data_IF_034344860280
#
_entry.id   IF_034344860280
#
_cell.length_a   1.000
_cell.length_b   1.000
_cell.length_c   1.000
_cell.angle_alpha   90.00
_cell.angle_beta   90.00
_cell.angle_gamma   90.00
#
_symmetry.space_group_name_H-M   'P 1'
#
loop_
_entity.id
_entity.type
_entity.pdbx_description
1 polymer ?
#
# COMPACT_ATOMS: atom_id res chain seq x y z
N UNK A 1 5.36 2.55 12.77
CA UNK A 1 5.83 1.11 12.69
C UNK A 1 6.49 1.02 11.36
N UNK A 2 7.49 -0.40 11.37
CA UNK A 2 7.98 -1.05 10.11
C UNK A 2 7.52 -2.62 10.36
N UNK A 3 6.48 -2.60 8.87
CA UNK A 3 6.07 -3.87 9.07
C UNK A 3 6.89 -5.13 8.53
N UNK A 4 7.58 -6.10 9.07
CA UNK A 4 8.75 -6.73 8.61
C UNK A 4 8.17 -8.47 8.41
N UNK A 5 8.88 -8.73 7.80
CA UNK A 5 8.54 -10.71 7.49
C UNK A 5 9.35 -11.32 8.86
N UNK A 6 9.36 -12.38 8.91
CA UNK A 6 9.76 -12.24 10.21
C UNK A 6 11.27 -12.87 10.66
N UNK A 7 11.90 -13.29 9.50
CA UNK A 7 12.98 -13.55 8.59
C UNK A 7 14.59 -12.63 9.26
N UNK A 8 13.40 -11.30 8.77
CA UNK A 8 14.25 -9.87 8.64
C UNK A 8 14.05 -9.21 10.38
N UNK A 9 13.27 -9.90 11.02
CA UNK A 9 12.75 -9.23 12.58
C UNK A 9 14.01 -8.52 13.18
N UNK A 10 14.94 -9.21 13.79
CA UNK A 10 16.17 -9.27 13.87
C UNK A 10 17.20 -8.10 13.70
N UNK A 11 17.04 -8.30 11.90
CA UNK A 11 17.86 -7.05 11.40
C UNK A 11 16.86 -6.04 11.52
N UNK A 12 15.76 -5.42 11.45
CA UNK A 12 14.89 -4.25 11.62
C UNK A 12 15.16 -4.12 12.99
N UNK A 13 15.26 -4.72 14.07
CA UNK A 13 14.83 -4.37 15.75
C UNK A 13 15.74 -3.34 15.96
N UNK A 14 16.66 -3.36 15.53
CA UNK A 14 17.84 -2.12 15.96
C UNK A 14 17.46 -0.52 15.13
N UNK A 15 16.27 -0.85 14.66
CA UNK A 15 15.57 0.72 14.16
C UNK A 15 14.43 1.38 15.27
N UNK A 16 14.62 0.32 15.96
CA UNK A 16 12.93 0.44 17.30
C UNK A 16 13.90 1.48 17.96
N UNK A 17 12.81 2.48 18.24
CA UNK A 17 13.03 4.27 19.34
C UNK A 17 11.76 3.92 20.32
N UNK A 18 11.21 4.73 21.22
CA UNK A 18 10.38 5.06 21.42
C UNK A 18 9.45 5.61 20.97
N UNK A 19 9.01 5.73 19.44
CA UNK A 19 8.57 6.36 18.21
C UNK A 19 8.32 4.94 17.22
N UNK A 20 8.86 4.49 17.32
CA UNK A 20 9.12 3.09 16.07
C UNK A 20 9.74 2.01 16.53
N UNK A 21 8.41 0.99 16.55
CA UNK A 21 8.07 -0.26 16.18
C UNK A 21 7.80 -0.94 14.96
N UNK A 22 9.04 -1.91 15.40
CA UNK A 22 9.43 -3.18 14.29
C UNK A 22 7.62 -4.31 14.70
N UNK A 23 7.01 -5.03 13.84
CA UNK A 23 5.90 -5.46 14.16
C UNK A 23 6.26 -6.58 13.03
N UNK A 24 6.46 -7.91 13.68
CA UNK A 24 6.57 -9.05 12.64
C UNK A 24 5.24 -9.21 12.32
N UNK A 25 5.43 -10.18 10.64
CA UNK A 25 3.79 -10.57 10.09
C UNK A 25 2.76 -11.45 11.20
N UNK A 26 3.89 -12.27 11.68
CA UNK A 26 3.32 -13.20 12.31
C UNK A 26 1.88 -12.65 12.98
N UNK A 27 2.75 -11.54 13.83
CA UNK A 27 1.42 -10.83 14.82
C UNK A 27 0.35 -9.96 13.63
N UNK A 28 0.46 -9.92 12.71
CA UNK A 28 -0.62 -9.35 11.59
C UNK A 28 -1.22 -10.15 10.81
N UNK A 29 -0.23 -11.32 10.19
CA UNK A 29 -1.11 -12.00 9.16
C UNK A 29 -1.78 -13.32 10.12
N UNK A 30 -3.06 -14.27 9.86
CA UNK A 30 -3.14 -15.55 10.08
C UNK A 30 -1.67 -16.68 9.94
N UNK A 31 -1.73 -17.91 11.26
CA UNK A 31 -1.19 -18.46 11.33
C UNK A 31 -1.06 -19.55 9.96
N UNK A 32 -2.11 -19.69 9.10
CA UNK A 32 -2.19 -20.92 8.05
C UNK A 32 -1.23 -20.37 6.99
N UNK A 33 -1.43 -18.96 6.54
CA UNK A 33 -0.30 -18.48 5.81
C UNK A 33 1.52 -18.12 5.91
N UNK A 34 2.25 -19.32 5.51
CA UNK A 34 3.00 -19.47 5.81
C UNK A 34 4.44 -18.89 4.50
N UNK A 35 5.15 -18.45 5.15
CA UNK A 35 6.41 -17.50 4.55
C UNK A 35 7.42 -18.88 4.09
N UNK A 36 8.02 -19.15 2.50
CA UNK A 36 8.88 -20.03 2.70
C UNK A 36 9.80 -19.32 1.41
N UNK A 37 10.96 -19.92 1.04
CA UNK A 37 12.15 -19.59 0.18
C UNK A 37 11.66 -20.52 -1.14
N UNK A 38 11.47 -19.68 -1.89
CA UNK A 38 11.11 -20.29 -3.33
C UNK A 38 12.22 -20.60 -4.00
N UNK A 39 12.12 -22.26 -4.54
CA UNK A 39 12.88 -23.02 -4.92
C UNK A 39 13.27 -22.33 -6.39
N UNK A 40 11.95 -21.97 -7.03
CA UNK A 40 11.80 -21.51 -8.52
C UNK A 40 12.47 -20.50 -8.28
N UNK A 41 12.85 -19.75 -8.14
CA UNK A 41 13.70 -18.39 -7.90
C UNK A 41 15.14 -19.04 -7.80
N UNK A 42 15.79 -20.10 -7.12
CA UNK A 42 16.53 -20.38 -6.59
C UNK A 42 17.04 -19.74 -5.49
N UNK A 43 15.86 -19.95 -4.63
CA UNK A 43 15.82 -19.06 -3.40
C UNK A 43 16.44 -18.23 -2.74
N UNK A 44 15.88 -17.50 -3.90
CA UNK A 44 16.01 -15.72 -3.72
C UNK A 44 14.82 -14.67 -3.64
N UNK A 45 13.62 -15.36 -3.81
CA UNK A 45 12.33 -14.65 -3.29
C UNK A 45 11.60 -15.51 -2.54
N UNK A 46 11.15 -14.84 -1.81
CA UNK A 46 10.20 -15.55 -0.98
C UNK A 46 8.65 -15.72 -1.64
N UNK A 47 7.96 -16.76 -0.66
CA UNK A 47 7.02 -17.04 -1.08
C UNK A 47 5.52 -17.36 -0.42
N UNK A 48 4.91 -16.94 -0.23
CA UNK A 48 3.72 -17.56 0.86
C UNK A 48 2.87 -18.26 0.28
N UNK A 49 2.58 -19.31 1.26
CA UNK A 49 1.70 -20.71 1.15
C UNK A 49 0.55 -20.65 2.13
N UNK A 50 -0.80 -21.17 1.38
CA UNK A 50 -2.18 -21.89 2.05
C UNK A 50 -2.66 -22.42 1.75
N UNK A 51 -3.24 -23.93 2.16
CA UNK A 51 -4.38 -23.91 1.15
C UNK A 51 -5.68 -23.13 1.15
N UNK A 52 -5.75 -21.99 1.72
CA UNK A 52 -7.02 -21.15 1.40
C UNK A 52 -6.50 -20.32 0.65
N UNK A 53 -5.64 -19.76 0.11
CA UNK A 53 -4.78 -18.61 -0.77
C UNK A 53 -4.57 -18.48 -1.58
N UNK A 54 -4.49 -18.64 -3.07
CA UNK A 54 -3.27 -18.75 -4.21
C UNK A 54 -2.06 -18.52 -3.45
N UNK A 55 -0.50 -18.75 -4.13
CA UNK A 55 0.50 -18.82 -3.98
C UNK A 55 0.98 -17.31 -3.98
N UNK A 56 1.41 -16.68 -3.37
CA UNK A 56 1.83 -15.49 -3.00
C UNK A 56 3.16 -15.06 -3.15
N UNK A 57 3.09 -13.83 -3.40
CA UNK A 57 4.56 -13.14 -3.44
C UNK A 57 4.51 -11.87 -2.63
N UNK A 58 5.96 -11.72 -2.32
CA UNK A 58 6.33 -10.34 -1.12
C UNK A 58 5.53 -9.05 -1.72
N UNK A 59 5.06 -8.55 -2.77
CA UNK A 59 4.17 -7.37 -2.81
C UNK A 59 3.11 -7.53 -2.85
N UNK A 60 2.23 -8.96 -2.46
CA UNK A 60 0.58 -9.11 -2.35
C UNK A 60 0.62 -9.19 -1.00
N UNK A 61 1.31 -9.69 0.10
CA UNK A 61 1.75 -9.92 1.26
C UNK A 61 2.25 -8.59 2.31
N UNK A 62 3.00 -7.75 1.65
CA UNK A 62 3.05 -6.30 1.64
C UNK A 62 1.68 -5.48 1.84
N UNK A 63 1.10 -6.05 0.85
CA UNK A 63 -0.27 -4.88 0.63
C UNK A 63 -1.20 -5.67 2.07
N UNK A 64 -1.63 -6.88 1.97
CA UNK A 64 -2.13 -7.27 3.30
C UNK A 64 -1.76 -6.89 4.53
N UNK A 65 -0.43 -7.19 4.46
CA UNK A 65 0.02 -5.82 5.94
C UNK A 65 -0.62 -4.96 6.01
N UNK A 66 -0.34 -4.21 5.22
CA UNK A 66 -1.06 -2.76 5.50
C UNK A 66 -2.09 -2.56 5.89
N UNK A 67 -3.05 -3.47 5.17
CA UNK A 67 -4.91 -3.65 6.02
C UNK A 67 -4.47 -4.15 7.44
N UNK A 68 -3.89 -5.39 7.72
CA UNK A 68 -3.78 -6.13 9.02
C UNK A 68 -3.47 -5.10 10.34
N UNK A 69 -2.28 -4.32 9.75
CA UNK A 69 -2.11 -3.03 10.88
C UNK A 69 -2.92 -2.54 11.49
N UNK A 70 -4.01 -2.13 10.97
CA UNK A 70 -4.79 -1.53 10.93
C UNK A 70 -5.70 -2.32 13.00
N UNK A 71 -5.89 -3.29 12.90
CA UNK A 71 -5.93 -4.36 13.91
C UNK A 71 -5.04 -4.42 15.33
N UNK A 72 -3.63 -4.14 14.79
CA UNK A 72 -2.62 -3.89 15.83
C UNK A 72 -2.76 -2.55 16.14
N UNK A 73 -2.36 -1.40 15.49
CA UNK A 73 -2.42 0.41 15.75
C UNK A 73 -3.13 0.83 16.68
N UNK A 74 -2.87 1.90 17.42
CA UNK A 74 -3.80 2.64 18.02
C UNK A 74 -4.02 4.15 17.71
N UNK A 75 -3.60 4.41 16.60
CA UNK A 75 -3.95 5.62 15.79
C UNK A 75 -4.95 5.32 15.04
N UNK A 76 -6.05 6.48 14.87
CA UNK A 76 -6.99 6.45 14.23
C UNK A 76 -6.89 7.02 12.65
N UNK A 77 -5.53 7.51 12.41
CA UNK A 77 -5.49 7.27 11.30
C UNK A 77 -3.70 6.78 10.94
N UNK A 78 -3.63 5.91 9.97
CA UNK A 78 -2.78 5.39 9.62
C UNK A 78 -2.21 5.65 7.68
N UNK A 79 -0.40 6.24 8.19
CA UNK A 79 -0.05 7.36 7.12
C UNK A 79 0.88 6.05 6.01
N UNK A 80 1.00 5.17 4.88
CA UNK A 80 1.64 4.46 4.64
C UNK A 80 2.74 4.92 3.45
N UNK A 81 3.60 4.17 3.83
CA UNK A 81 4.77 4.69 2.96
C UNK A 81 5.52 3.28 2.49
N UNK A 82 6.30 3.30 1.31
CA UNK A 82 6.90 2.34 0.92
C UNK A 82 8.63 2.47 1.68
N UNK A 83 8.87 1.36 1.86
CA UNK A 83 10.82 1.78 2.04
C UNK A 83 11.69 2.05 1.49
N UNK A 84 10.59 2.56 -0.26
CA UNK A 84 12.00 3.11 -1.37
C UNK A 84 11.63 4.39 -1.39
N UNK A 85 10.17 4.94 -0.64
CA UNK A 85 10.45 6.49 -0.46
C UNK A 85 11.33 7.53 0.63
N UNK A 86 11.93 8.20 0.42
CA UNK A 86 13.01 9.55 0.81
C UNK A 86 11.96 10.31 0.78
N UNK A 87 12.05 11.51 2.42
CA UNK A 87 11.61 12.82 2.32
C UNK A 87 12.27 14.00 1.72
N UNK A 88 11.91 14.73 1.24
CA UNK A 88 12.75 15.66 1.14
C UNK A 88 12.40 16.99 1.80
N UNK A 89 11.60 17.39 2.00
CA UNK A 89 10.80 18.80 2.83
C UNK A 89 9.77 18.15 3.97
N UNK A 90 9.83 18.90 4.59
CA UNK A 90 9.09 18.89 6.28
C UNK A 90 7.39 18.61 5.29
N UNK A 91 7.08 17.73 6.31
CA UNK A 91 5.50 17.29 6.15
C UNK A 91 5.11 17.12 7.36
N UNK A 92 3.80 17.96 7.11
CA UNK A 92 2.63 17.65 8.25
C UNK A 92 1.72 16.91 8.00
N UNK A 93 1.92 15.96 8.70
CA UNK A 93 0.62 14.28 8.60
C UNK A 93 -1.32 15.46 8.61
N UNK A 94 -1.13 16.53 9.29
CA UNK A 94 -2.12 17.44 9.04
C UNK A 94 -3.18 17.66 7.81
N UNK A 95 -2.56 17.48 6.33
CA UNK A 95 -2.48 17.04 5.22
C UNK A 95 -3.72 16.29 5.18
N UNK A 96 -3.79 14.68 6.07
CA UNK A 96 -4.70 13.96 5.94
C UNK A 96 -6.14 14.42 6.07
N UNK A 97 -5.83 14.99 7.47
CA UNK A 97 -7.26 15.38 8.33
C UNK A 97 -7.92 16.68 7.77
N UNK A 98 -9.17 16.70 7.22
CA UNK A 98 -9.99 17.98 7.50
C UNK A 98 -11.05 17.72 8.00
N UNK A 99 -11.75 18.45 8.98
CA UNK A 99 -13.10 18.87 9.38
C UNK A 99 -13.75 17.49 9.79
N UNK A 100 -12.48 16.54 10.53
CA UNK A 100 -12.91 15.56 11.06
C UNK A 100 -13.18 14.33 10.19
N UNK A 101 -12.44 14.32 9.27
CA UNK A 101 -12.42 13.44 7.95
C UNK A 101 -10.92 12.88 7.85
N UNK A 102 -10.64 12.05 7.46
CA UNK A 102 -9.74 11.67 6.39
C UNK A 102 -9.43 11.47 5.17
N UNK A 103 -8.30 11.94 4.73
CA UNK A 103 -8.22 12.18 3.28
C UNK A 103 -8.58 10.91 2.48
N UNK A 104 -9.27 10.19 1.42
CA UNK A 104 -8.90 9.68 0.82
C UNK A 104 -8.77 9.81 -0.92
N UNK A 105 -7.25 9.25 -1.26
CA UNK A 105 -6.81 9.74 -2.29
C UNK A 105 -7.43 9.25 -3.43
N UNK A 106 -8.02 9.46 -4.77
CA UNK A 106 -8.52 9.41 -5.67
C UNK A 106 -8.62 10.30 -6.92
N UNK A 107 -8.22 9.79 -7.90
CA UNK A 107 -8.18 9.91 -9.37
C UNK A 107 -9.44 9.57 -10.04
N UNK A 108 -10.38 11.09 -10.36
CA UNK A 108 -11.47 10.25 -10.81
C UNK A 108 -11.37 9.92 -12.76
N UNK A 109 -12.29 8.86 -12.99
CA UNK A 109 -12.48 8.88 -14.39
C UNK A 109 -11.02 8.03 -14.97
N UNK A 110 -9.96 7.76 -14.46
CA UNK A 110 -8.80 7.20 -14.74
C UNK A 110 -8.98 6.27 -15.71
N UNK A 111 -9.62 4.92 -15.10
CA UNK A 111 -9.93 3.67 -14.93
C UNK A 111 -10.80 3.95 -16.77
N UNK A 112 -11.43 4.89 -16.94
CA UNK A 112 -12.15 4.86 -18.13
C UNK A 112 -11.25 4.75 -19.50
N UNK A 113 -9.65 5.34 -19.26
CA UNK A 113 -8.50 5.16 -20.29
C UNK A 113 -8.07 3.99 -21.06
N UNK A 114 -7.50 4.27 -22.06
CA UNK A 114 -6.85 2.83 -22.35
C UNK A 114 -5.50 2.32 -21.65
N UNK A 115 -4.97 1.13 -21.18
CA UNK A 115 -3.52 1.13 -20.92
C UNK A 115 -3.88 1.17 -19.38
N UNK A 116 -5.14 1.05 -18.42
CA UNK A 116 -5.40 0.82 -17.16
C UNK A 116 -5.99 -0.69 -16.79
N UNK A 117 -5.73 -1.86 -17.73
CA UNK A 117 -6.24 -2.88 -17.58
C UNK A 117 -6.32 -3.85 -16.40
N UNK A 118 -4.93 -3.77 -16.18
CA UNK A 118 -4.41 -4.12 -14.65
C UNK A 118 -5.26 -4.02 -13.59
N UNK A 119 -5.41 -2.39 -13.60
CA UNK A 119 -6.14 -1.61 -12.16
C UNK A 119 -7.36 -1.75 -12.46
N UNK A 120 -8.10 -1.91 -14.08
CA UNK A 120 -9.42 -2.24 -14.26
C UNK A 120 -10.04 -3.56 -13.17
N UNK A 121 -8.62 -4.58 -13.29
CA UNK A 121 -9.00 -5.98 -12.73
C UNK A 121 -8.73 -6.02 -11.01
N UNK A 122 -8.20 -5.11 -10.51
CA UNK A 122 -7.92 -5.02 -9.05
C UNK A 122 -9.35 -4.39 -8.79
N UNK A 123 -9.65 -3.24 -9.42
CA UNK A 123 -10.59 -2.50 -9.30
C UNK A 123 -11.69 -3.61 -9.17
N UNK A 124 -12.16 -4.10 -10.07
CA UNK A 124 -13.60 -5.78 -9.94
C UNK A 124 -13.07 -6.38 -8.77
N UNK A 125 -11.95 -6.60 -8.75
CA UNK A 125 -11.80 -7.87 -7.38
C UNK A 125 -11.74 -7.56 -6.04
N UNK A 126 -11.68 -6.09 -6.28
CA UNK A 126 -12.48 -5.16 -4.72
C UNK A 126 -13.83 -5.27 -4.34
N UNK A 127 -14.44 -5.10 -5.43
CA UNK A 127 -15.95 -5.44 -5.54
C UNK A 127 -16.21 -6.34 -4.99
N UNK A 128 -15.79 -7.91 -5.77
CA UNK A 128 -16.41 -9.04 -5.48
C UNK A 128 -15.51 -9.28 -4.09
N UNK A 129 -14.76 -8.93 -3.64
CA UNK A 129 -14.30 -8.99 -2.35
C UNK A 129 -15.67 -8.41 -1.22
N UNK A 130 -15.89 -6.92 -1.65
CA UNK A 130 -16.69 -5.93 -1.14
C UNK A 130 -18.15 -6.83 -0.89
N UNK A 131 -18.41 -8.03 -1.83
CA UNK A 131 -19.98 -7.96 -2.08
C UNK A 131 -20.63 -6.63 -2.70
N UNK A 132 -20.12 -5.65 -3.60
CA UNK A 132 -20.48 -5.66 -4.58
C UNK A 132 -20.88 -6.18 -6.16
N UNK A 133 -21.94 -5.25 -6.15
CA UNK A 133 -22.96 -5.70 -7.15
C UNK A 133 -22.02 -5.63 -8.42
N UNK A 134 -22.00 -6.98 -9.18
CA UNK A 134 -20.83 -6.64 -10.07
C UNK A 134 -20.82 -5.40 -11.67
N UNK A 135 -22.37 -5.50 -11.73
CA UNK A 135 -22.60 -4.23 -12.64
C UNK A 135 -22.17 -2.88 -11.99
N UNK A 136 -22.32 -2.55 -10.80
CA UNK A 136 -21.51 -1.18 -10.46
C UNK A 136 -20.05 -1.50 -10.52
N UNK A 137 -19.50 -1.07 -11.56
CA UNK A 137 -18.17 -0.94 -11.85
C UNK A 137 -17.48 0.34 -11.25
N UNK A 138 -16.44 0.73 -10.90
CA UNK A 138 -15.75 2.24 -10.60
C UNK A 138 -14.41 2.31 -12.15
N UNK A 139 -14.55 3.76 -11.96
CA UNK A 139 -13.65 4.09 -12.98
C UNK A 139 -12.38 4.99 -12.48
N UNK A 140 -12.55 4.96 -10.70
CA UNK A 140 -11.82 6.27 -9.85
C UNK A 140 -10.35 4.94 -10.03
N UNK A 141 -9.72 5.65 -9.78
CA UNK A 141 -7.81 4.79 -9.15
C UNK A 141 -7.82 5.41 -7.86
N UNK A 142 -7.43 4.72 -6.80
CA UNK A 142 -6.81 5.11 -5.59
C UNK A 142 -5.44 5.00 -5.19
N UNK A 143 -4.84 4.27 -6.17
CA UNK A 143 -3.28 4.01 -5.69
C UNK A 143 -2.56 5.23 -6.02
N UNK A 144 -1.40 5.28 -4.62
CA UNK A 144 -0.69 6.14 -4.30
C UNK A 144 0.19 5.53 -3.53
N UNK A 145 1.47 6.11 -2.95
CA UNK A 145 2.13 6.14 -2.23
C UNK A 145 1.93 7.28 -1.18
N UNK A 146 2.33 7.19 0.12
CA UNK A 146 2.27 8.43 0.89
C UNK A 146 0.80 8.78 1.15
N UNK A 147 -0.23 7.65 1.53
CA UNK A 147 -1.37 7.44 1.48
C UNK A 147 -1.80 7.43 2.95
N UNK A 148 -3.06 8.28 3.26
CA UNK A 148 -3.72 7.55 5.03
C UNK A 148 -5.01 7.20 4.74
N UNK A 149 -5.33 6.03 5.76
CA UNK A 149 -6.81 5.35 5.65
C UNK A 149 -6.88 5.50 7.17
N UNK A 150 -8.57 5.80 7.41
CA UNK A 150 -8.73 5.64 8.92
C UNK A 150 -8.83 4.08 8.99
N UNK A 151 -8.19 4.38 10.50
CA UNK A 151 -8.22 2.79 11.04
C UNK A 151 -9.30 2.09 11.04
N UNK A 152 -10.46 2.61 11.53
CA UNK A 152 -11.89 2.07 11.82
C UNK A 152 -12.42 1.77 10.90
N UNK A 153 -12.22 2.73 9.46
CA UNK A 153 -12.76 2.39 8.53
C UNK A 153 -12.29 1.06 7.58
N UNK A 154 -10.94 0.76 7.98
CA UNK A 154 -10.24 -0.55 7.25
C UNK A 154 -10.89 -1.85 8.34
N UNK A 155 -10.89 -1.72 9.85
CA UNK A 155 -11.80 -2.94 10.24
C UNK A 155 -12.78 -3.02 10.15
N UNK A 156 -13.67 -1.97 9.84
CA UNK A 156 -15.15 -2.13 8.81
C UNK A 156 -15.29 -3.13 8.19
N UNK A 157 -14.07 -2.52 6.94
CA UNK A 157 -14.17 -2.92 5.52
C UNK A 157 -13.56 -4.35 5.91
N UNK A 158 -12.53 -4.48 6.82
CA UNK A 158 -12.19 -6.36 6.91
C UNK A 158 -13.25 -7.23 7.42
N UNK A 159 -14.31 -6.52 8.32
CA UNK A 159 -15.54 -7.08 9.15
C UNK A 159 -16.36 -7.46 7.58
N UNK A 160 -16.58 -6.13 6.87
CA UNK A 160 -17.71 -6.72 6.03
C UNK A 160 -17.27 -7.92 4.71
N UNK A 161 -15.82 -7.68 4.86
CA UNK A 161 -15.57 -8.92 3.42
C UNK A 161 -15.66 -9.86 4.72
N UNK A 162 -15.67 -10.39 5.63
CA UNK A 162 -15.99 -11.60 6.33
C UNK A 162 -17.67 -12.01 6.47
N UNK A 163 -18.35 -10.97 6.34
CA UNK A 163 -19.36 -11.10 7.17
C UNK A 163 -20.34 -11.63 5.64
N UNK A 164 -19.91 -10.97 4.26
CA UNK A 164 -20.28 -10.96 2.59
C UNK A 164 -19.80 -12.50 2.75
N UNK A 165 -18.64 -13.32 3.00
CA UNK A 165 -18.15 -14.46 2.64
C UNK A 165 -18.00 -15.36 3.43
N UNK A 166 -18.52 -15.76 4.78
CA UNK A 166 -18.06 -16.14 5.87
C UNK A 166 -16.85 -16.98 6.24
N UNK A 167 -15.61 -16.26 5.74
CA UNK A 167 -14.45 -16.55 5.64
C UNK A 167 -13.54 -15.40 6.33
N UNK A 168 -12.53 -15.72 6.70
CA UNK A 168 -11.42 -14.86 6.90
C UNK A 168 -11.24 -13.82 5.44
N UNK A 169 -11.16 -12.30 5.72
CA UNK A 169 -10.36 -11.60 4.66
C UNK A 169 -9.44 -11.92 4.06
N UNK A 170 -8.49 -11.86 4.46
CA UNK A 170 -6.86 -12.50 3.86
C UNK A 170 -7.43 -13.96 3.12
N UNK A 171 -8.12 -14.27 3.51
CA UNK A 171 -8.40 -15.98 2.45
C UNK A 171 -9.43 -15.08 0.99
N UNK A 172 -10.16 -14.69 1.64
CA UNK A 172 -10.99 -13.99 0.42
C UNK A 172 -10.01 -13.04 -0.44
N UNK A 173 -9.37 -12.02 0.15
CA UNK A 173 -8.42 -11.23 -0.69
C UNK A 173 -7.26 -11.71 -1.68
N UNK A 174 -6.68 -12.73 -1.03
CA UNK A 174 -6.05 -13.71 -1.72
C UNK A 174 -6.11 -15.00 -1.97
N UNK A 175 -7.66 -15.14 -2.30
CA UNK A 175 -8.23 -16.04 -3.49
C UNK A 175 -7.96 -15.55 -4.87
N UNK A 176 -7.87 -14.28 -5.06
CA UNK A 176 -7.31 -14.30 -6.35
C UNK A 176 -5.78 -13.30 -6.52
N UNK A 177 -4.65 -13.56 -7.24
CA UNK A 177 -3.38 -12.77 -6.74
C UNK A 177 -3.50 -11.31 -7.29
N UNK A 178 -4.73 -10.77 -8.22
CA UNK A 178 -5.02 -9.65 -8.79
C UNK A 178 -5.40 -9.10 -7.99
N UNK A 179 -5.09 -7.96 -6.90
CA UNK A 179 -5.61 -7.33 -5.96
C UNK A 179 -4.57 -6.40 -5.74
N UNK A 180 -5.47 -4.80 -4.98
CA UNK A 180 -4.85 -3.70 -4.75
C UNK A 180 -5.99 -3.21 -3.28
N UNK A 181 -4.78 -3.18 -2.51
CA UNK A 181 -5.26 -2.88 -0.70
C UNK A 181 -6.18 -1.26 -0.82
N UNK A 182 -5.36 -0.20 -2.08
CA UNK A 182 -6.00 0.63 -2.72
C UNK A 182 -7.45 0.45 -2.91
N UNK A 183 -7.31 -0.29 -4.21
CA UNK A 183 -8.66 -0.31 -4.52
C UNK A 183 -9.78 -0.97 -3.99
N UNK A 184 -9.20 -1.71 -2.49
CA UNK A 184 -10.30 -2.50 -1.64
C UNK A 184 -10.46 -1.11 -0.63
N UNK A 185 -9.87 -0.42 -0.09
CA UNK A 185 -10.17 0.45 0.72
C UNK A 185 -11.23 1.86 -0.01
N UNK A 186 -10.59 2.34 -1.13
CA UNK A 186 -11.03 3.23 -2.00
C UNK A 186 -12.68 2.58 -2.35
N UNK A 187 -13.00 1.43 -2.96
CA UNK A 187 -14.13 0.78 -3.36
C UNK A 187 -14.89 0.87 -2.09
N UNK A 188 -14.17 0.72 -0.61
CA UNK A 188 -15.12 0.45 0.62
C UNK A 188 -15.94 1.90 0.79
N UNK A 189 -15.02 2.80 0.61
CA UNK A 189 -15.31 4.46 1.52
C UNK A 189 -16.60 4.76 0.13
N UNK A 190 -16.42 4.54 -1.21
CA UNK A 190 -17.18 5.37 -2.05
C UNK A 190 -18.33 4.91 -2.46
N UNK A 191 -18.32 3.47 -2.82
CA UNK A 191 -19.22 2.47 -2.98
C UNK A 191 -19.80 2.23 -1.50
N UNK A 192 -19.36 1.82 -0.49
CA UNK A 192 -20.37 1.05 0.55
C UNK A 192 -20.60 2.62 1.53
N UNK A 193 -19.51 3.23 1.58
CA UNK A 193 -20.08 4.32 2.86
C UNK A 193 -20.15 5.86 2.04
N UNK A 194 -20.19 5.58 0.89
CA UNK A 194 -21.01 7.23 0.01
C UNK A 194 -19.61 7.98 0.39
N UNK A 195 -18.45 8.06 0.91
CA UNK A 195 -17.61 9.18 1.24
C UNK A 195 -17.47 9.64 2.83
N UNK A 196 -18.50 8.91 3.31
CA UNK A 196 -18.64 9.01 4.86
C UNK A 196 -17.65 8.86 5.61
N UNK A 197 -17.18 10.09 6.60
CA UNK A 197 -15.85 10.38 7.07
C UNK A 197 -14.41 10.28 6.74
N UNK A 198 -15.40 11.09 4.83
CA UNK A 198 -13.60 11.26 4.40
C UNK A 198 -13.82 12.52 3.51
N UNK A 199 -12.93 12.53 2.82
CA UNK A 199 -13.04 14.04 1.73
C UNK A 199 -11.85 13.71 1.08
N UNK A 200 -12.11 13.76 -0.17
CA UNK A 200 -11.37 13.31 -1.70
C UNK A 200 -10.45 14.35 -2.13
N UNK A 201 -9.14 13.73 -2.58
CA UNK A 201 -8.00 14.64 -2.79
C UNK A 201 -6.83 13.89 -3.87
N UNK A 202 -6.51 14.50 -4.83
CA UNK A 202 -6.12 13.61 -5.88
C UNK A 202 -4.61 14.42 -5.90
N UNK A 203 -4.28 15.59 -5.02
CA UNK A 203 -2.66 15.59 -5.54
C UNK A 203 -2.05 14.58 -4.32
N UNK A 204 -0.57 14.28 -5.57
CA UNK A 204 0.36 13.23 -4.66
C UNK A 204 1.13 14.14 -4.03
N UNK A 205 1.14 13.25 -3.03
CA UNK A 205 2.89 14.20 -1.74
C UNK A 205 3.57 13.39 -1.78
N UNK A 206 3.88 12.29 -2.93
CA UNK A 206 5.18 11.57 -3.30
C UNK A 206 5.48 11.75 -4.72
N UNK A 207 7.01 12.14 -5.57
CA UNK A 207 6.80 12.01 -6.84
C UNK A 207 7.78 10.65 -7.40
N UNK A 208 6.72 9.71 -7.51
CA UNK A 208 7.08 8.62 -7.77
C UNK A 208 8.08 8.03 -9.38
N UNK A 209 8.82 7.72 -9.34
CA UNK A 209 9.26 6.85 -10.67
C UNK A 209 8.85 5.42 -11.21
N UNK A 210 7.83 4.92 -11.65
CA UNK A 210 7.29 3.68 -11.63
C UNK A 210 7.69 3.04 -12.51
N UNK A 211 8.58 3.22 -13.30
CA UNK A 211 9.01 2.35 -14.57
C UNK A 211 9.88 3.04 -15.29
N UNK A 212 10.59 2.11 -15.90
CA UNK A 212 12.02 2.42 -17.01
C UNK A 212 13.16 2.39 -16.46
N UNK A 213 14.34 2.82 -16.31
CA UNK A 213 15.92 2.02 -16.15
C UNK A 213 15.98 3.34 -15.11
N UNK A 214 17.01 3.05 -14.35
CA UNK A 214 17.89 3.80 -13.26
C UNK A 214 18.05 5.18 -14.07
N UNK A 215 17.53 5.89 -12.95
CA UNK A 215 17.91 7.54 -13.64
C UNK A 215 19.22 7.79 -13.67
N UNK A 216 20.43 8.24 -14.61
CA UNK A 216 21.49 9.15 -14.41
C UNK A 216 21.28 10.65 -13.25
N UNK A 217 22.68 10.86 -12.20
CA UNK A 217 22.56 11.70 -11.68
C UNK A 217 21.92 13.00 -12.18
N UNK A 218 22.12 13.36 -13.75
CA UNK A 218 21.17 14.49 -14.53
C UNK A 218 20.18 13.87 -13.88
N UNK A 219 19.64 13.18 -14.44
CA UNK A 219 18.21 12.62 -14.74
C UNK A 219 17.71 12.94 -13.15
N UNK A 220 18.18 12.25 -12.32
CA UNK A 220 17.66 12.23 -10.43
C UNK A 220 17.39 13.62 -10.25
N UNK A 221 18.21 14.25 -10.31
CA UNK A 221 18.20 16.25 -10.24
C UNK A 221 17.42 16.77 -11.06
N UNK A 222 16.89 16.15 -12.02
CA UNK A 222 16.02 17.14 -12.74
C UNK A 222 14.48 16.57 -12.21
N UNK A 223 14.79 14.71 -11.72
CA UNK A 223 13.30 14.80 -11.04
C UNK A 223 12.99 15.06 -9.71
N UNK A 224 13.89 15.42 -9.38
CA UNK A 224 13.73 16.46 -7.75
C UNK A 224 12.98 17.81 -8.01
N UNK A 225 14.09 18.29 -9.10
CA UNK A 225 13.90 20.08 -9.33
C UNK A 225 12.22 19.88 -9.90
N UNK A 226 11.90 18.91 -10.07
CA UNK A 226 10.25 18.79 -10.80
C UNK A 226 9.31 19.06 -10.28
N UNK A 227 9.68 18.19 -8.81
CA UNK A 227 8.95 18.02 -7.95
C UNK A 227 7.60 19.34 -7.66
N UNK A 228 6.20 18.73 -7.91
CA UNK A 228 5.18 19.84 -7.49
C UNK A 228 5.75 20.69 -5.84
N UNK A 229 4.77 21.47 -5.86
CA UNK A 229 4.69 22.33 -4.54
C UNK A 229 4.54 20.89 -2.98
N UNK A 230 3.30 20.87 -3.22
CA UNK A 230 2.62 19.49 -2.54
C UNK A 230 3.35 18.33 -2.20
N UNK A 231 4.60 18.09 -3.23
CA UNK A 231 5.29 16.77 -2.95
C UNK A 231 6.53 17.19 -2.23
N UNK A 232 6.31 16.14 -1.39
CA UNK A 232 7.17 16.43 0.10
C UNK A 232 8.42 14.87 0.14
N UNK A 233 8.18 13.91 -1.10
CA UNK A 233 8.64 13.08 -1.00
C UNK A 233 8.91 12.32 -2.62
N UNK A 234 10.26 11.76 -2.66
CA UNK A 234 10.01 10.63 -3.82
C UNK A 234 10.17 9.24 -3.50
N UNK A 235 9.46 8.53 -4.40
CA UNK A 235 9.55 7.06 -4.58
C UNK A 235 10.70 7.03 -5.59
N UNK A 236 11.48 5.44 -5.69
CA UNK A 236 12.37 5.30 -6.58
C UNK A 236 12.47 3.36 -6.66
N UNK A 237 11.39 2.87 -7.68
CA UNK A 237 11.19 1.26 -7.28
C UNK A 237 12.14 0.61 -7.08
N UNK A 238 11.95 -0.13 -6.09
CA UNK A 238 13.27 -1.15 -5.90
C UNK A 238 13.62 -2.03 -6.98
N UNK A 239 12.76 -1.91 -7.77
CA UNK A 239 12.93 -2.81 -9.67
C UNK A 239 13.60 -2.47 -10.15
N UNK A 240 13.74 -0.85 -10.30
CA UNK A 240 14.91 -0.51 -11.16
C UNK A 240 16.25 -0.21 -10.72
N UNK A 241 16.84 -1.39 -10.08
CA UNK A 241 18.19 -1.30 -9.57
C UNK A 241 18.84 -0.19 -9.22
N UNK A 242 18.55 1.02 -8.52
CA UNK A 242 19.00 2.24 -8.07
C UNK A 242 20.00 2.15 -6.58
N UNK A 243 21.01 2.39 -6.79
CA UNK A 243 21.92 1.96 -5.69
C UNK A 243 21.47 2.98 -4.42
N UNK A 244 21.08 2.72 -3.14
CA UNK A 244 20.68 3.36 -1.79
C UNK A 244 21.56 4.31 -1.86
N UNK A 245 22.82 3.71 -1.40
CA UNK A 245 24.18 4.67 -1.24
C UNK A 245 23.96 5.90 -2.13
N UNK A 246 23.42 6.35 -3.34
CA UNK A 246 24.11 7.24 -4.74
C UNK A 246 22.62 7.95 -4.43
N UNK A 247 21.69 6.89 -3.79
CA UNK A 247 20.25 8.00 -3.38
C UNK A 247 20.52 8.70 -2.23
N UNK A 248 21.17 8.42 -1.39
CA UNK A 248 21.63 9.26 0.10
C UNK A 248 22.66 10.42 -0.34
N UNK A 249 23.70 9.58 -0.78
CA UNK A 249 24.56 11.23 -1.01
C UNK A 249 23.57 12.10 -2.22
N UNK A 250 23.07 11.82 -3.20
CA UNK A 250 21.85 12.36 -4.21
C UNK A 250 20.91 13.49 -3.39
N UNK A 251 20.69 13.32 -1.86
CA UNK A 251 19.78 13.95 -1.68
C UNK A 251 19.82 14.67 0.34
N UNK A 252 21.57 14.46 0.21
CA UNK A 252 21.99 15.25 1.05
C UNK A 252 22.09 14.33 2.70
N UNK A 253 21.86 13.27 2.67
CA UNK A 253 21.75 12.18 4.16
C UNK A 253 22.77 11.59 4.23
N UNK A 254 24.14 11.95 3.50
CA UNK A 254 25.50 11.37 4.74
C UNK A 254 25.88 11.60 5.51
#
# INVERSE_FOLDING_TARGET
YILVEHRDVRLFRQLETGRRTVVDERELLPRWLHAFDDPLSLFRRRVWLSLKTQPLRGWHVQQLRRIAISAHASQDVLIFCDSDVAFLKPFDCAAFWRDGKARLFRRDGVLADEGHEEHRIWSRNAGSALGIDPSRTSVHDYISTLIAWRRDTVLAMCGEIEKVHGRNWVEVVGSARKFSECMIYGRYVDDLLQGAGHFHGSEEFCRVHWTGEALSDHEFRRFVAAMAPEQVSIGMQSFIGTDIGRIRRLIGLD
#
